data_IF_277116496354
#
_entry.id   IF_277116496354
#
_cell.length_a   1.000
_cell.length_b   1.000
_cell.length_c   1.000
_cell.angle_alpha   90.00
_cell.angle_beta   90.00
_cell.angle_gamma   90.00
#
_symmetry.space_group_name_H-M   'P 1'
#
loop_
_entity.id
_entity.type
_entity.pdbx_description
1 polymer ?
#
# COMPACT_ATOMS: atom_id res chain seq x y z
N UNK A 1 15.50 9.70 7.18
CA UNK A 1 14.50 9.77 7.13
C UNK A 1 13.68 8.71 5.94
N UNK A 2 14.48 7.89 5.18
CA UNK A 2 14.52 7.22 4.09
C UNK A 2 14.16 5.42 4.87
N UNK A 3 14.75 5.05 6.31
CA UNK A 3 14.85 3.76 6.75
C UNK A 3 13.56 3.63 7.34
N UNK A 4 12.47 4.69 7.74
CA UNK A 4 11.15 3.83 8.00
C UNK A 4 9.94 3.01 6.57
N UNK A 5 10.40 3.49 5.47
CA UNK A 5 9.43 3.06 4.84
C UNK A 5 9.55 1.87 3.88
N UNK A 6 11.13 1.51 4.12
CA UNK A 6 11.43 -0.25 3.92
C UNK A 6 10.65 -1.26 4.51
N UNK A 7 10.02 -0.93 5.99
CA UNK A 7 9.88 -2.10 7.06
C UNK A 7 8.40 -2.35 6.57
N UNK A 8 7.33 -1.47 5.84
CA UNK A 8 6.73 -1.33 5.48
C UNK A 8 6.05 -2.65 4.55
N UNK A 9 6.91 -2.20 3.71
CA UNK A 9 6.74 -3.19 2.12
C UNK A 9 7.19 -4.37 2.27
N UNK A 10 7.72 -4.72 3.65
CA UNK A 10 7.71 -6.52 3.87
C UNK A 10 6.10 -6.81 4.11
N UNK A 11 5.60 -6.03 4.81
CA UNK A 11 4.72 -7.10 5.58
C UNK A 11 3.34 -7.13 5.07
N UNK A 12 3.32 -6.46 3.52
CA UNK A 12 2.31 -6.91 2.86
C UNK A 12 2.49 -7.81 1.56
N UNK A 13 3.74 -8.71 1.66
CA UNK A 13 3.87 -9.26 1.14
C UNK A 13 3.41 -10.86 1.26
N UNK A 14 2.47 -11.26 1.42
CA UNK A 14 1.96 -12.82 2.22
C UNK A 14 2.14 -13.34 0.85
N UNK A 15 2.77 -14.77 0.78
CA UNK A 15 3.49 -15.94 -0.19
C UNK A 15 2.64 -16.24 -0.97
N UNK A 16 1.05 -16.08 -0.41
CA UNK A 16 0.07 -17.45 -1.13
C UNK A 16 -0.96 -16.78 -1.76
N UNK A 17 -0.39 -16.07 -3.31
CA UNK A 17 -1.13 -16.33 -4.69
C UNK A 17 -0.50 -16.67 -5.54
N UNK A 18 0.10 -18.07 -5.51
CA UNK A 18 0.66 -18.49 -6.76
C UNK A 18 -0.23 -19.94 -6.87
N UNK A 19 -1.77 -19.66 -7.10
CA UNK A 19 -2.14 -20.89 -7.64
C UNK A 19 -3.44 -20.09 -8.52
N UNK A 20 -3.71 -20.60 -10.02
CA UNK A 20 -4.30 -19.72 -10.61
C UNK A 20 -3.81 -19.41 -12.27
N UNK A 21 -2.66 -19.94 -12.49
CA UNK A 21 -2.46 -19.18 -13.73
C UNK A 21 -2.36 -20.96 -15.07
N UNK A 22 -2.70 -21.88 -14.74
CA UNK A 22 -3.17 -22.67 -16.09
C UNK A 22 -4.32 -22.34 -16.64
N UNK A 23 -4.55 -22.91 -17.55
CA UNK A 23 -5.98 -22.97 -18.77
C UNK A 23 -6.83 -22.36 -18.54
N UNK A 24 -6.38 -21.14 -19.16
CA UNK A 24 -7.59 -20.66 -20.40
C UNK A 24 -6.70 -20.02 -21.63
N UNK A 25 -6.13 -21.02 -22.13
CA UNK A 25 -5.87 -20.85 -23.75
C UNK A 25 -6.96 -21.77 -24.24
N UNK A 26 -7.76 -20.79 -25.17
CA UNK A 26 -8.38 -21.10 -26.18
C UNK A 26 -9.25 -20.41 -26.81
N UNK A 27 -9.41 -19.25 -26.91
CA UNK A 27 -10.61 -18.40 -27.64
C UNK A 27 -10.09 -16.78 -28.01
N UNK A 28 -9.85 -17.13 -29.14
CA UNK A 28 -9.26 -15.85 -29.91
C UNK A 28 -8.47 -14.39 -28.88
N UNK A 29 -7.34 -14.74 -29.39
CA UNK A 29 -6.27 -13.95 -29.28
C UNK A 29 -6.10 -12.92 -30.24
N UNK A 30 -6.74 -11.92 -30.17
CA UNK A 30 -6.68 -10.67 -31.04
C UNK A 30 -5.24 -9.65 -30.92
N UNK A 31 -4.56 -10.50 -31.94
CA UNK A 31 -3.38 -9.45 -31.74
C UNK A 31 -2.99 -7.88 -31.26
N UNK A 32 -2.39 -8.13 -30.05
CA UNK A 32 -2.14 -6.80 -29.22
C UNK A 32 -1.94 -5.64 -30.17
N UNK A 33 -2.77 -4.70 -30.51
CA UNK A 33 -2.32 -3.55 -31.65
C UNK A 33 -1.03 -3.01 -31.54
N UNK A 34 0.40 -2.65 -32.51
CA UNK A 34 1.59 -2.06 -32.25
C UNK A 34 1.51 -0.99 -31.97
N UNK A 35 0.45 -0.16 -31.78
CA UNK A 35 0.57 0.66 -30.93
C UNK A 35 0.65 0.86 -29.25
N UNK A 36 -0.16 0.05 -29.05
CA UNK A 36 -0.41 -0.65 -27.50
C UNK A 36 0.98 -1.33 -26.96
N UNK A 37 1.59 -2.16 -27.72
CA UNK A 37 3.04 -2.72 -27.70
C UNK A 37 4.16 -1.99 -26.98
N UNK A 38 4.13 -0.20 -28.37
CA UNK A 38 5.12 0.25 -27.95
C UNK A 38 4.92 1.37 -27.08
N UNK A 39 3.55 1.72 -26.74
CA UNK A 39 3.64 2.18 -25.50
C UNK A 39 3.54 1.79 -24.21
N UNK A 40 3.43 1.13 -24.21
CA UNK A 40 3.46 -0.19 -22.72
C UNK A 40 5.08 -0.22 -22.71
N UNK A 41 5.68 -0.84 -23.97
CA UNK A 41 7.40 -1.24 -23.92
C UNK A 41 8.13 0.16 -23.38
N UNK A 42 7.93 1.49 -24.48
CA UNK A 42 8.37 3.00 -23.84
C UNK A 42 8.19 3.63 -22.72
N UNK A 43 6.75 2.77 -21.58
CA UNK A 43 6.66 3.15 -20.73
C UNK A 43 7.73 2.13 -19.82
N UNK A 44 7.79 1.07 -19.79
CA UNK A 44 8.48 0.03 -19.30
C UNK A 44 9.74 0.10 -19.21
N UNK A 45 10.27 0.78 -20.36
CA UNK A 45 11.76 0.98 -20.32
C UNK A 45 12.34 2.16 -19.66
N UNK A 46 11.39 3.06 -19.35
CA UNK A 46 11.18 4.76 -18.97
C UNK A 46 11.76 3.85 -16.74
N UNK A 47 10.79 3.29 -16.74
CA UNK A 47 10.51 2.56 -15.62
C UNK A 47 12.05 1.46 -14.89
N UNK A 48 11.97 0.79 -15.98
CA UNK A 48 13.55 0.03 -15.84
C UNK A 48 15.08 1.46 -15.52
N UNK A 49 15.09 2.55 -16.60
CA UNK A 49 15.94 3.31 -16.34
C UNK A 49 16.34 4.05 -14.81
N UNK A 50 14.70 4.62 -14.15
CA UNK A 50 14.21 4.75 -13.40
C UNK A 50 14.89 3.68 -12.23
N UNK A 51 14.72 2.68 -12.09
CA UNK A 51 14.87 1.72 -11.26
C UNK A 51 16.59 1.57 -11.05
N UNK A 52 16.96 1.13 -12.03
CA UNK A 52 18.68 1.23 -12.58
C UNK A 52 19.12 2.67 -11.53
N UNK A 53 19.03 3.67 -11.84
CA UNK A 53 19.41 5.07 -11.86
C UNK A 53 19.90 5.15 -10.40
N UNK A 54 18.08 4.64 -9.30
CA UNK A 54 18.18 4.89 -8.03
C UNK A 54 18.63 3.59 -7.17
N UNK A 55 19.18 2.55 -8.00
CA UNK A 55 19.32 1.44 -7.06
C UNK A 55 18.23 0.39 -6.73
N UNK A 56 16.48 0.37 -6.86
CA UNK A 56 15.77 0.12 -6.55
C UNK A 56 14.84 -0.98 -7.48
N UNK A 57 14.27 -1.61 -6.78
CA UNK A 57 13.80 -2.52 -7.90
C UNK A 57 12.70 -2.18 -8.87
N UNK A 58 12.38 -2.75 -9.92
CA UNK A 58 11.58 -2.22 -10.86
C UNK A 58 9.76 -2.19 -10.71
N UNK A 59 9.88 -3.08 -9.59
CA UNK A 59 8.49 -3.66 -9.03
C UNK A 59 8.00 -2.45 -8.56
N UNK A 60 8.58 -1.46 -7.30
CA UNK A 60 8.82 -0.36 -6.92
C UNK A 60 8.10 0.60 -7.90
N UNK A 61 8.98 1.11 -9.08
CA UNK A 61 8.31 1.74 -10.21
C UNK A 61 7.18 1.54 -10.95
N UNK A 62 6.80 0.18 -11.03
CA UNK A 62 5.28 0.17 -11.70
C UNK A 62 4.64 0.10 -11.07
N UNK A 63 4.90 -0.26 -9.66
CA UNK A 63 3.59 0.08 -8.31
C UNK A 63 3.45 1.55 -8.29
N UNK A 64 4.35 2.60 -7.98
CA UNK A 64 4.45 3.30 -7.61
C UNK A 64 3.23 4.69 -7.60
N UNK A 65 2.92 4.32 -9.27
CA UNK A 65 1.25 5.43 -9.35
C UNK A 65 0.16 5.12 -8.86
N UNK A 66 0.10 3.52 -8.48
CA UNK A 66 -0.85 2.94 -8.08
C UNK A 66 -0.86 3.31 -6.47
N UNK A 67 0.44 2.86 -5.70
CA UNK A 67 0.57 3.60 -4.39
C UNK A 67 0.23 5.23 -4.25
N UNK A 68 0.93 5.84 -5.09
CA UNK A 68 0.48 7.42 -5.18
C UNK A 68 -1.07 8.00 -4.85
N UNK A 69 -1.27 6.99 -6.13
CA UNK A 69 -2.88 7.49 -6.42
C UNK A 69 -3.73 7.37 -4.65
N UNK A 70 -3.73 6.28 -4.28
CA UNK A 70 -4.33 5.90 -2.93
C UNK A 70 -3.52 6.63 -2.04
N UNK A 71 -2.33 7.23 -1.86
CA UNK A 71 -1.96 7.92 -1.12
C UNK A 71 -2.97 9.92 -1.09
N UNK A 72 -2.35 10.10 -1.97
CA UNK A 72 -3.39 11.40 -2.74
C UNK A 72 -4.98 11.41 -2.48
N UNK A 73 -5.40 10.16 -2.92
CA UNK A 73 -6.89 10.04 -2.14
C UNK A 73 -6.93 9.67 -0.87
N UNK A 74 -6.36 9.19 -0.11
CA UNK A 74 -6.62 9.06 1.26
C UNK A 74 -6.46 10.46 1.94
N UNK A 75 -5.14 11.43 1.82
CA UNK A 75 -4.70 12.63 1.55
C UNK A 75 -6.17 13.67 1.36
N UNK A 76 -7.01 13.33 0.64
CA UNK A 76 -7.91 14.06 0.03
C UNK A 76 -9.10 13.50 1.16
N UNK A 77 -9.33 12.62 1.19
CA UNK A 77 -10.46 12.11 2.65
C UNK A 77 -10.13 12.22 3.63
N UNK A 78 -8.70 12.55 4.41
CA UNK A 78 -8.51 12.97 5.31
C UNK A 78 -8.68 14.98 5.57
N UNK A 79 -8.79 15.77 4.50
CA UNK A 79 -8.77 16.71 4.21
C UNK A 79 -10.42 17.12 4.43
N UNK A 80 -11.51 15.67 4.44
CA UNK A 80 -12.63 16.44 4.22
C UNK A 80 -13.39 15.88 5.57
N UNK A 81 -12.48 15.48 6.60
CA UNK A 81 -12.73 14.32 7.58
C UNK A 81 -13.53 13.40 7.24
N UNK A 82 -13.16 12.57 6.17
CA UNK A 82 -13.99 11.32 6.09
C UNK A 82 -12.86 9.91 6.35
N UNK A 83 -11.88 10.17 6.76
CA UNK A 83 -11.40 9.23 7.12
C UNK A 83 -10.93 8.95 8.96
N UNK A 84 -11.45 8.00 9.22
CA UNK A 84 -11.84 8.11 10.37
C UNK A 84 -10.59 6.69 11.19
N UNK A 85 -9.80 6.56 12.34
CA UNK A 85 -9.25 5.65 13.15
C UNK A 85 -10.14 4.84 13.14
N UNK A 86 -9.46 3.41 13.35
CA UNK A 86 -10.52 2.51 13.55
C UNK A 86 -9.88 1.79 14.26
N UNK A 87 -10.29 2.02 15.72
CA UNK A 87 -9.33 1.55 16.85
C UNK A 87 -9.99 0.27 17.04
N UNK A 88 -11.27 -0.16 16.84
CA UNK A 88 -11.07 -2.03 17.01
C UNK A 88 -10.28 -2.98 16.63
N UNK A 89 -9.82 -1.91 15.13
CA UNK A 89 -8.60 -2.71 14.76
C UNK A 89 -7.11 -2.35 14.96
N UNK A 90 -7.29 -1.14 15.90
CA UNK A 90 -5.56 -1.26 16.63
C UNK A 90 -4.67 -1.84 16.93
N UNK A 91 -3.33 -1.84 16.74
CA UNK A 91 -2.31 -2.95 17.05
C UNK A 91 -1.53 -2.38 18.01
N UNK A 92 -1.24 -3.30 19.27
CA UNK A 92 -0.57 -2.44 20.55
C UNK A 92 0.77 -3.43 20.76
N UNK A 93 1.66 -2.76 20.61
CA UNK A 93 3.16 -3.04 20.85
C UNK A 93 3.23 -2.24 21.96
N UNK A 94 4.51 -2.89 22.55
CA UNK A 94 5.22 -2.80 23.78
C UNK A 94 5.64 -0.79 23.51
N UNK A 95 4.74 0.13 23.89
CA UNK A 95 5.61 1.67 24.31
C UNK A 95 5.20 2.49 23.25
N UNK A 96 4.33 1.58 22.01
CA UNK A 96 3.44 2.32 20.87
C UNK A 96 2.11 1.19 20.14
N UNK A 97 1.54 2.06 19.53
CA UNK A 97 0.40 1.63 18.54
C UNK A 97 0.25 2.26 17.64
N UNK A 98 -0.87 1.17 16.25
CA UNK A 98 -0.94 1.73 15.21
C UNK A 98 -2.00 1.14 14.59
N UNK A 99 -2.98 2.46 14.37
CA UNK A 99 -4.25 2.57 13.99
C UNK A 99 -4.15 3.05 12.60
N UNK A 100 -5.07 1.95 11.98
CA UNK A 100 -5.38 2.12 10.45
C UNK A 100 -6.91 3.47 10.58
N UNK A 101 -6.00 4.11 9.52
CA UNK A 101 -6.77 5.21 8.79
C UNK A 101 -7.95 4.36 7.89
N UNK A 102 -9.61 4.40 7.96
CA UNK A 102 -10.26 3.87 6.94
C UNK A 102 -10.90 4.42 6.47
N UNK A 103 -11.27 4.67 5.52
CA UNK A 103 -12.35 5.78 4.56
C UNK A 103 -13.82 4.61 4.38
N UNK A 104 -14.69 5.07 3.97
CA UNK A 104 -16.12 5.41 3.88
C UNK A 104 -16.71 4.26 3.27
N UNK A 105 -15.33 3.59 2.70
CA UNK A 105 -15.83 1.49 2.14
C UNK A 105 -15.45 0.68 2.92
N UNK A 106 -14.59 1.03 4.75
CA UNK A 106 -14.27 0.03 4.87
C UNK A 106 -12.41 0.35 4.38
N UNK A 107 -12.08 0.71 3.57
CA UNK A 107 -10.71 0.58 2.55
C UNK A 107 -9.90 1.00 3.82
N UNK A 108 -8.69 0.63 4.26
CA UNK A 108 -7.32 1.01 5.13
C UNK A 108 -6.74 1.82 3.76
N UNK A 109 -6.24 2.90 4.14
CA UNK A 109 -5.26 3.67 3.54
C UNK A 109 -3.86 3.92 3.78
N UNK A 110 -3.41 4.06 5.55
CA UNK A 110 -2.24 3.82 5.65
C UNK A 110 -2.69 3.48 7.52
N UNK A 111 -1.61 3.60 8.30
CA UNK A 111 -1.46 2.94 10.05
C UNK A 111 -0.89 4.67 10.07
N UNK A 112 -1.57 5.10 11.38
CA UNK A 112 -1.04 6.15 11.93
C UNK A 112 -0.72 5.66 13.44
N UNK A 113 0.81 5.70 13.94
CA UNK A 113 1.27 5.56 15.24
C UNK A 113 0.78 6.92 16.35
N UNK A 114 0.38 5.83 17.28
CA UNK A 114 0.04 6.50 18.67
C UNK A 114 0.60 6.23 19.68
N UNK A 115 0.84 7.41 20.76
CA UNK A 115 1.02 6.74 22.31
C UNK A 115 0.14 7.23 23.09
N UNK A 116 0.08 6.38 24.65
CA UNK A 116 -0.49 6.40 25.32
C UNK A 116 -1.53 7.40 25.47
N UNK A 117 -1.13 8.59 25.34
CA UNK A 117 -1.87 9.98 25.73
C UNK A 117 -3.19 10.01 24.74
N UNK A 118 -2.73 9.17 23.54
CA UNK A 118 -3.69 9.62 22.28
C UNK A 118 -4.90 8.32 21.90
N UNK A 119 -4.93 7.15 23.17
CA UNK A 119 -5.77 6.90 23.12
C UNK A 119 -7.22 7.09 24.32
N UNK A 120 -8.24 6.18 23.36
CA UNK A 120 -9.41 6.58 24.09
C UNK A 120 -9.49 5.59 25.44
N UNK A 121 -10.25 6.51 26.31
CA UNK A 121 -10.33 5.54 27.78
C UNK A 121 -10.36 4.35 27.72
N UNK A 122 -11.06 3.87 27.04
CA UNK A 122 -11.91 2.53 26.77
C UNK A 122 -10.65 1.65 26.62
N UNK A 123 -9.83 2.11 26.12
CA UNK A 123 -9.17 1.20 25.31
C UNK A 123 -7.55 1.03 26.02
N UNK A 124 -7.23 2.14 27.66
CA UNK A 124 -6.17 1.85 28.33
C UNK A 124 -5.59 0.28 28.56
N UNK A 125 -6.85 -0.17 28.98
CA UNK A 125 -6.30 -1.62 29.55
C UNK A 125 -5.66 -2.88 28.68
N UNK A 126 -5.80 -2.17 27.25
CA UNK A 126 -5.16 -3.44 26.31
C UNK A 126 -3.24 -2.52 25.80
N UNK A 127 -2.89 -1.43 26.32
CA UNK A 127 -2.06 -0.58 26.11
C UNK A 127 -0.53 -1.89 26.77
N UNK A 128 0.69 -1.80 26.33
CA UNK A 128 1.75 -2.30 26.84
C UNK A 128 2.89 -1.30 27.18
N UNK A 129 2.90 -1.27 28.73
CA UNK A 129 4.18 -1.03 28.88
C UNK A 129 5.67 -1.33 27.97
N UNK A 130 6.58 -0.37 27.71
CA UNK A 130 7.54 -0.98 27.00
C UNK A 130 8.48 -1.97 28.10
#
# INVERSE_FOLDING_TARGET
MYQKVTKYIRKLTKPNVIVGFTNCLTRYERPMKRKLRQRNQSWISRQLRCAQKEGMPLSFFINFPSIRAVSCNGERLKRRGRLNPDWDRALFHPGWGEVPMVGPKGTIYWFVGFDKEQLPVELEPFWKEA
#
